data_IF_719004656459
#
_entry.id   IF_719004656459
#
_cell.length_a   1.000
_cell.length_b   1.000
_cell.length_c   1.000
_cell.angle_alpha   90.00
_cell.angle_beta   90.00
_cell.angle_gamma   90.00
#
_symmetry.space_group_name_H-M   'P 1'
#
loop_
_entity.id
_entity.type
_entity.pdbx_description
1 polymer ?
#
# COMPACT_ATOMS: atom_id res chain seq x y z
N UNK A 1 -56.68 -12.47 -40.47
CA UNK A 1 -55.05 -11.96 -40.71
C UNK A 1 -55.39 -10.65 -39.52
N UNK A 2 -55.25 -11.12 -38.45
CA UNK A 2 -55.48 -9.99 -37.66
C UNK A 2 -54.09 -10.76 -36.65
N UNK A 3 -53.50 -11.71 -36.95
CA UNK A 3 -52.45 -12.72 -35.65
C UNK A 3 -51.02 -12.30 -36.15
N UNK A 4 -50.63 -11.23 -36.90
CA UNK A 4 -49.60 -11.04 -37.18
C UNK A 4 -49.05 -9.83 -36.42
N UNK A 5 -50.13 -8.74 -36.20
CA UNK A 5 -49.86 -7.70 -35.45
C UNK A 5 -49.33 -7.61 -34.17
N UNK A 6 -50.08 -8.69 -33.17
CA UNK A 6 -49.62 -8.51 -31.95
C UNK A 6 -48.56 -9.01 -31.43
N UNK A 7 -47.44 -9.65 -32.39
CA UNK A 7 -46.20 -10.14 -32.04
C UNK A 7 -45.31 -9.02 -31.85
N UNK A 8 -45.15 -8.03 -33.22
CA UNK A 8 -44.45 -7.91 -33.08
C UNK A 8 -44.44 -6.39 -31.83
N UNK A 9 -45.41 -6.05 -31.42
CA UNK A 9 -45.56 -5.06 -30.26
C UNK A 9 -44.77 -5.52 -28.92
N UNK A 10 -44.94 -6.65 -28.95
CA UNK A 10 -44.42 -7.39 -27.67
C UNK A 10 -43.17 -7.40 -27.64
N UNK A 11 -42.26 -7.73 -28.43
CA UNK A 11 -40.77 -7.80 -28.62
C UNK A 11 -40.59 -6.60 -28.66
N UNK A 12 -40.95 -5.81 -28.82
CA UNK A 12 -39.92 -4.27 -28.92
C UNK A 12 -40.54 -3.86 -27.48
N UNK A 13 -41.44 -4.13 -26.57
CA UNK A 13 -41.29 -3.36 -25.31
C UNK A 13 -40.48 -4.48 -24.49
N UNK A 14 -40.66 -5.62 -24.19
CA UNK A 14 -39.84 -6.21 -24.05
C UNK A 14 -38.14 -5.98 -23.68
N UNK A 15 -37.57 -5.30 -24.94
CA UNK A 15 -36.59 -4.99 -25.77
C UNK A 15 -36.10 -3.85 -24.94
N UNK A 16 -37.01 -3.01 -24.58
CA UNK A 16 -37.03 -1.75 -23.88
C UNK A 16 -36.62 -1.65 -22.38
N UNK A 17 -37.28 -2.56 -21.50
CA UNK A 17 -37.20 -2.82 -20.29
C UNK A 17 -35.93 -3.25 -19.84
N UNK A 18 -35.39 -4.39 -20.52
CA UNK A 18 -34.35 -4.94 -20.39
C UNK A 18 -32.67 -4.01 -20.20
N UNK A 19 -33.26 -2.60 -21.55
CA UNK A 19 -31.84 -1.61 -21.68
C UNK A 19 -32.11 -0.64 -20.48
N UNK A 20 -33.30 -0.43 -19.64
CA UNK A 20 -32.96 0.54 -18.74
C UNK A 20 -32.86 0.77 -17.25
N UNK A 21 -32.97 -0.97 -17.17
CA UNK A 21 -32.76 -1.40 -15.70
C UNK A 21 -31.26 -1.51 -14.99
N UNK A 22 -29.97 -1.81 -15.95
CA UNK A 22 -28.99 -1.90 -15.07
C UNK A 22 -28.38 -0.64 -15.24
N UNK A 23 -28.64 0.53 -15.08
CA UNK A 23 -27.95 1.73 -15.50
C UNK A 23 -28.03 3.06 -14.83
N UNK A 24 -29.05 2.47 -13.74
CA UNK A 24 -29.61 3.56 -12.72
C UNK A 24 -29.55 3.08 -11.75
N UNK A 25 -29.68 1.78 -11.22
CA UNK A 25 -30.00 1.28 -9.57
C UNK A 25 -29.16 1.37 -9.09
N UNK A 26 -27.76 0.90 -9.12
CA UNK A 26 -26.87 0.89 -7.95
C UNK A 26 -25.86 1.65 -7.73
N UNK A 27 -26.15 2.28 -6.53
CA UNK A 27 -24.79 2.87 -6.06
C UNK A 27 -23.78 2.38 -5.94
N UNK A 28 -23.14 1.68 -6.86
CA UNK A 28 -21.56 0.74 -6.32
C UNK A 28 -21.07 2.15 -6.08
N UNK A 29 -20.80 1.89 -4.44
CA UNK A 29 -19.71 2.36 -4.07
C UNK A 29 -18.59 1.72 -4.82
N UNK A 30 -17.94 2.31 -5.63
CA UNK A 30 -16.45 1.98 -6.32
C UNK A 30 -15.63 2.53 -5.61
N UNK A 31 -15.75 1.52 -4.24
CA UNK A 31 -14.76 1.55 -3.49
C UNK A 31 -13.55 0.99 -4.28
N UNK A 32 -12.90 1.70 -4.89
CA UNK A 32 -11.58 1.27 -5.43
C UNK A 32 -10.80 -0.05 -4.96
N UNK A 33 -10.04 -0.89 -5.36
CA UNK A 33 -9.49 -1.72 -4.61
C UNK A 33 -8.72 -1.32 -4.40
N UNK A 34 -7.70 -1.01 -2.82
CA UNK A 34 -6.56 -0.55 -2.07
C UNK A 34 -5.87 -0.76 -2.96
N UNK A 35 -4.97 -0.26 -3.38
CA UNK A 35 -3.52 -0.66 -4.82
C UNK A 35 -2.34 0.03 -4.10
N UNK A 36 -2.35 0.52 -2.89
CA UNK A 36 -0.98 1.41 -2.08
C UNK A 36 -1.66 1.38 -1.06
N UNK A 37 -0.49 1.12 -0.20
CA UNK A 37 -0.44 1.37 1.34
C UNK A 37 0.35 2.94 1.34
N UNK A 38 0.38 3.59 2.46
CA UNK A 38 1.23 4.48 3.54
C UNK A 38 1.25 3.97 4.90
N UNK A 39 2.56 3.48 5.53
CA UNK A 39 2.81 3.37 6.81
C UNK A 39 3.43 4.63 7.67
N UNK A 40 2.83 5.70 7.97
CA UNK A 40 3.26 6.66 8.45
C UNK A 40 3.96 6.52 9.83
N UNK A 41 5.48 6.61 10.56
CA UNK A 41 5.34 6.82 11.48
C UNK A 41 4.71 7.93 12.40
N UNK A 42 4.31 7.76 13.65
CA UNK A 42 3.54 8.61 14.44
C UNK A 42 4.45 9.63 14.54
N UNK A 43 5.98 9.28 14.82
CA UNK A 43 7.10 10.56 15.29
C UNK A 43 7.12 11.64 14.23
N UNK A 44 6.59 11.36 13.46
CA UNK A 44 6.49 11.94 12.06
C UNK A 44 5.82 13.12 12.04
N UNK A 45 6.48 14.99 11.83
CA UNK A 45 5.24 15.17 11.17
C UNK A 45 4.59 15.83 10.93
N UNK A 46 3.48 16.05 10.97
CA UNK A 46 2.32 16.19 10.14
C UNK A 46 1.94 14.49 10.06
N UNK A 47 1.71 13.40 10.78
CA UNK A 47 0.98 11.99 10.16
C UNK A 47 0.12 12.51 10.03
N UNK A 48 -0.45 13.07 10.32
CA UNK A 48 -2.12 13.11 10.49
C UNK A 48 -2.49 13.82 8.95
N UNK A 49 -2.02 14.88 9.06
CA UNK A 49 -2.47 15.51 7.99
C UNK A 49 -1.68 14.97 6.34
N UNK A 50 -0.97 13.93 6.58
CA UNK A 50 -0.52 13.20 5.50
C UNK A 50 -1.51 12.40 4.98
N UNK A 51 -1.89 11.53 6.56
CA UNK A 51 -2.65 10.08 6.19
C UNK A 51 -4.10 10.50 5.60
N UNK A 52 -4.68 12.03 5.76
CA UNK A 52 -6.05 12.62 5.57
C UNK A 52 -5.57 13.16 3.98
N UNK A 53 -4.27 13.23 3.63
CA UNK A 53 -3.83 13.83 1.98
C UNK A 53 -3.70 12.88 1.05
N UNK A 54 -4.13 11.55 1.32
CA UNK A 54 -3.70 10.16 0.20
C UNK A 54 -4.69 10.14 -0.54
N UNK A 55 -4.60 9.72 -2.01
CA UNK A 55 -5.45 9.73 -3.02
C UNK A 55 -5.84 8.70 -2.99
N UNK A 56 -7.02 8.33 -3.99
CA UNK A 56 -8.01 7.57 -4.23
C UNK A 56 -7.10 6.36 -4.25
N UNK A 57 -7.62 4.59 -3.98
CA UNK A 57 -6.99 3.50 -4.20
C UNK A 57 -5.95 3.86 -2.86
N UNK A 58 -5.64 4.51 -2.12
CA UNK A 58 -4.72 4.46 -1.22
C UNK A 58 -4.99 4.69 0.49
N UNK A 59 -4.38 3.76 0.99
CA UNK A 59 -4.25 4.03 1.85
C UNK A 59 -3.31 3.68 2.82
N UNK A 60 -3.79 5.11 3.89
CA UNK A 60 -3.01 5.42 5.17
C UNK A 60 -2.97 5.39 6.45
N UNK A 61 -2.30 4.70 7.06
CA UNK A 61 -2.23 4.15 8.64
C UNK A 61 -1.12 4.78 9.07
N UNK A 62 -1.07 5.47 10.31
CA UNK A 62 -0.02 5.92 11.37
C UNK A 62 -0.30 5.05 12.22
N UNK A 63 0.88 4.33 12.96
CA UNK A 63 1.79 3.50 13.50
C UNK A 63 1.48 3.98 14.91
N UNK A 64 1.36 3.01 15.86
CA UNK A 64 1.29 3.42 17.33
C UNK A 64 2.87 3.37 17.47
N UNK A 65 2.90 4.68 18.27
CA UNK A 65 4.20 4.94 18.58
C UNK A 65 5.00 4.00 19.91
N UNK A 66 4.37 3.75 20.60
CA UNK A 66 4.49 2.66 21.90
C UNK A 66 5.00 1.38 21.45
N UNK A 67 4.64 0.73 20.30
CA UNK A 67 5.21 -0.61 19.67
C UNK A 67 5.58 -0.78 18.77
N UNK A 68 6.43 -1.92 18.38
CA UNK A 68 7.19 -2.47 17.74
C UNK A 68 6.40 -2.00 15.88
N UNK A 69 6.90 -1.37 15.53
CA UNK A 69 6.18 -0.82 14.20
C UNK A 69 6.57 -1.87 13.04
N UNK A 70 7.23 -2.68 12.87
CA UNK A 70 7.74 -3.61 11.92
C UNK A 70 6.89 -4.96 12.42
N UNK A 71 6.17 -5.10 13.46
CA UNK A 71 5.31 -6.17 14.06
C UNK A 71 3.96 -5.51 13.93
N UNK A 72 3.89 -4.77 13.48
CA UNK A 72 2.71 -3.82 13.20
C UNK A 72 2.04 -3.82 11.69
N UNK A 73 3.22 -3.59 11.12
CA UNK A 73 3.27 -3.49 9.19
C UNK A 73 2.95 -5.12 9.30
N UNK A 74 3.77 -6.03 9.43
CA UNK A 74 3.39 -7.33 9.19
C UNK A 74 2.04 -7.76 9.39
N UNK A 75 1.83 -7.37 10.66
CA UNK A 75 0.11 -7.60 11.24
C UNK A 75 -0.82 -6.99 10.07
N UNK A 76 -0.33 -5.81 9.66
CA UNK A 76 -1.50 -4.86 8.59
C UNK A 76 -1.30 -5.66 7.40
N UNK A 77 -0.20 -6.03 6.52
CA UNK A 77 0.35 -6.97 5.57
C UNK A 77 -0.81 -8.14 5.46
N UNK A 78 -0.39 -8.90 6.48
CA UNK A 78 -1.44 -10.06 6.45
C UNK A 78 -2.65 -10.14 6.05
N UNK A 79 -3.05 -9.00 6.22
CA UNK A 79 -5.00 -8.73 5.71
C UNK A 79 -4.94 -8.31 4.66
N UNK A 80 -3.77 -8.04 3.81
CA UNK A 80 -3.66 -7.97 2.25
C UNK A 80 -2.74 -9.12 1.66
N UNK A 81 -2.40 -10.24 2.13
CA UNK A 81 -1.76 -11.55 1.73
C UNK A 81 -2.74 -11.96 0.15
N UNK A 82 -1.82 -12.11 -0.52
CA UNK A 82 -2.59 -12.08 -2.09
C UNK A 82 -3.21 -11.25 -2.69
N UNK A 83 -3.44 -9.96 -2.53
CA UNK A 83 -4.22 -9.09 -2.65
C UNK A 83 -3.34 -7.69 -4.10
N UNK A 84 -2.17 -8.18 -3.92
CA UNK A 84 -1.38 -7.58 -4.89
C UNK A 84 -1.49 -6.06 -5.03
N UNK A 85 -0.29 -5.75 -3.88
CA UNK A 85 -0.16 -4.06 -3.76
C UNK A 85 0.58 -3.73 -4.80
N UNK A 86 0.39 -2.63 -5.43
CA UNK A 86 1.76 -2.12 -6.34
C UNK A 86 2.71 -1.59 -5.81
N UNK A 87 2.44 -0.66 -4.06
CA UNK A 87 3.35 -0.45 -3.59
C UNK A 87 3.15 -0.49 -2.36
N UNK A 88 4.09 -0.21 -1.12
CA UNK A 88 4.10 -0.10 0.16
C UNK A 88 5.17 1.17 0.20
N UNK A 89 4.94 2.18 0.95
CA UNK A 89 5.44 3.31 1.25
C UNK A 89 5.29 3.62 3.00
N UNK A 90 6.94 3.61 3.36
CA UNK A 90 7.28 3.77 4.78
C UNK A 90 7.76 4.87 5.55
N UNK A 91 6.74 6.14 5.68
CA UNK A 91 6.89 7.48 5.83
C UNK A 91 7.92 7.06 7.54
N UNK A 92 9.15 7.51 7.58
CA UNK A 92 9.42 7.25 9.37
C UNK A 92 10.80 8.23 9.43
N UNK A 93 11.06 8.90 10.71
CA UNK A 93 12.82 9.48 10.74
C UNK A 93 13.70 7.85 10.25
N UNK A 94 14.84 8.26 9.63
CA UNK A 94 15.52 7.39 9.10
C UNK A 94 17.35 8.28 9.59
N UNK A 95 18.01 7.39 9.10
CA UNK A 95 19.60 7.55 9.71
C UNK A 95 20.55 6.97 8.47
N UNK A 96 21.26 6.98 7.86
CA UNK A 96 22.38 6.23 7.06
C UNK A 96 22.18 4.43 7.77
N UNK A 97 21.47 3.78 7.13
CA UNK A 97 21.42 1.93 7.28
C UNK A 97 20.67 1.99 8.57
N UNK A 98 19.67 3.04 8.89
CA UNK A 98 18.49 2.27 9.52
C UNK A 98 17.10 3.38 9.78
N UNK A 99 16.03 2.84 9.87
CA UNK A 99 14.71 3.36 10.10
C UNK A 99 13.86 3.14 11.62
N UNK A 100 13.80 4.09 12.02
CA UNK A 100 12.99 4.05 13.50
C UNK A 100 11.40 3.82 13.23
N UNK A 101 10.68 2.80 13.67
CA UNK A 101 9.55 2.29 13.52
C UNK A 101 8.79 2.25 14.80
N UNK A 102 7.87 3.22 15.28
CA UNK A 102 6.94 2.84 16.66
C UNK A 102 8.54 2.84 17.70
N UNK A 103 7.89 1.55 18.36
CA UNK A 103 9.30 1.50 19.75
C UNK A 103 10.66 0.59 19.01
N UNK A 104 10.70 0.06 17.49
CA UNK A 104 11.61 -0.24 16.84
C UNK A 104 12.58 0.22 16.32
N UNK A 105 13.82 -0.18 16.04
CA UNK A 105 14.96 0.53 14.96
C UNK A 105 15.08 -0.75 13.91
N UNK A 106 14.67 -0.53 12.88
CA UNK A 106 15.36 -1.70 11.60
C UNK A 106 16.95 -1.09 11.46
N UNK A 107 17.45 -1.77 11.32
CA UNK A 107 18.80 -1.58 10.66
C UNK A 107 19.46 -3.01 10.46
N UNK A 108 20.94 -2.94 10.11
CA UNK A 108 21.76 -3.91 9.76
C UNK A 108 21.71 -4.54 11.10
N UNK A 109 21.92 -4.79 12.16
CA UNK A 109 21.76 -4.96 13.41
C UNK A 109 20.61 -5.81 13.86
N UNK A 110 19.71 -5.17 13.76
CA UNK A 110 18.17 -5.82 14.23
C UNK A 110 17.36 -6.88 12.63
N UNK A 111 17.57 -6.45 11.32
CA UNK A 111 17.42 -7.35 10.46
C UNK A 111 17.21 -8.78 10.55
N UNK A 112 18.54 -9.31 11.10
CA UNK A 112 18.44 -10.82 11.08
C UNK A 112 17.28 -11.31 12.48
N UNK A 113 16.67 -10.22 12.89
CA UNK A 113 15.81 -10.86 13.81
C UNK A 113 14.33 -10.82 13.61
N UNK A 114 14.22 -9.67 12.34
CA UNK A 114 12.83 -9.90 11.47
C UNK A 114 13.01 -10.07 9.89
N UNK A 115 13.60 -11.05 9.66
CA UNK A 115 13.73 -11.55 8.77
C UNK A 115 13.06 -12.63 7.77
N UNK A 116 12.31 -13.28 9.45
CA UNK A 116 11.12 -14.10 8.80
C UNK A 116 9.84 -13.43 8.35
N UNK A 117 9.43 -12.03 9.07
CA UNK A 117 8.21 -11.39 9.03
C UNK A 117 8.69 -10.29 7.81
N UNK A 118 9.93 -10.01 7.52
CA UNK A 118 10.08 -8.93 5.92
C UNK A 118 10.22 -10.14 4.83
N UNK A 119 10.28 -11.38 4.78
CA UNK A 119 10.11 -12.47 3.78
C UNK A 119 8.61 -12.39 3.82
N UNK A 120 7.57 -12.07 4.70
CA UNK A 120 6.11 -12.51 4.72
C UNK A 120 5.28 -11.07 3.61
N UNK A 121 6.04 -10.29 3.89
CA UNK A 121 5.70 -8.90 3.37
C UNK A 121 5.14 -8.89 2.24
N UNK A 122 6.46 -10.13 1.30
CA UNK A 122 6.53 -10.20 -0.26
C UNK A 122 4.76 -10.79 -0.83
N UNK A 123 4.46 -10.93 0.30
CA UNK A 123 2.69 -11.98 -0.02
C UNK A 123 1.73 -11.10 -0.24
N UNK A 124 1.65 -10.07 0.30
CA UNK A 124 0.86 -8.84 -0.20
C UNK A 124 1.22 -7.96 -1.41
N UNK A 125 2.23 -8.08 -2.20
CA UNK A 125 2.70 -7.13 -3.11
C UNK A 125 2.37 -7.86 -4.24
N UNK A 126 2.36 -7.05 -5.49
CA UNK A 126 2.25 -7.85 -6.55
C UNK A 126 3.70 -7.67 -7.25
N UNK A 127 4.02 -8.69 -8.44
CA UNK A 127 5.38 -9.25 -8.90
C UNK A 127 5.99 -7.81 -9.03
N UNK A 128 5.41 -6.71 -9.54
CA UNK A 128 6.42 -5.72 -10.00
C UNK A 128 6.08 -4.39 -8.82
N UNK A 129 5.99 -4.84 -7.53
CA UNK A 129 5.26 -3.81 -6.61
C UNK A 129 7.34 -3.35 -5.96
N UNK A 130 6.94 -2.17 -5.35
CA UNK A 130 8.50 -2.09 -4.81
C UNK A 130 7.87 -1.29 -3.00
N UNK A 131 8.93 -1.39 -2.26
CA UNK A 131 8.78 -0.76 -1.10
C UNK A 131 9.58 0.58 -1.52
N UNK A 132 8.86 1.58 -0.37
CA UNK A 132 9.32 3.15 -0.97
C UNK A 132 9.75 3.77 0.80
N UNK A 133 10.71 3.72 0.75
CA UNK A 133 11.18 3.89 1.97
C UNK A 133 11.36 5.69 2.20
N UNK A 134 10.64 6.57 2.29
CA UNK A 134 10.40 8.05 2.65
C UNK A 134 11.24 8.22 3.61
N UNK A 135 12.10 8.26 4.06
CA UNK A 135 13.12 8.06 5.31
C UNK A 135 14.30 8.73 5.02
N UNK A 136 14.90 10.14 5.94
CA UNK A 136 15.99 11.13 5.60
C UNK A 136 17.30 10.26 5.81
N UNK A 137 17.97 9.90 4.67
CA UNK A 137 18.95 9.85 4.51
C UNK A 137 19.58 7.84 4.42
N UNK A 138 18.46 7.39 4.33
CA UNK A 138 18.58 5.97 4.69
C UNK A 138 19.56 5.04 3.89
N UNK A 139 19.33 5.15 2.83
CA UNK A 139 20.37 4.72 1.35
C UNK A 139 22.23 5.64 1.41
N UNK A 140 22.19 6.68 2.42
CA UNK A 140 23.21 7.14 2.24
C UNK A 140 24.46 6.57 2.78
N UNK A 141 25.84 6.77 2.16
CA UNK A 141 27.27 6.25 2.21
C UNK A 141 26.66 4.55 1.85
N UNK A 142 27.77 3.95 2.62
CA UNK A 142 28.36 2.75 2.63
C UNK A 142 26.95 2.00 3.27
N UNK A 143 27.06 2.35 5.00
CA UNK A 143 25.79 1.89 5.46
C UNK A 143 24.34 1.70 4.66
N UNK A 144 24.15 3.09 4.25
CA UNK A 144 23.04 3.06 3.36
C UNK A 144 22.61 1.44 2.50
N UNK A 145 23.95 1.82 1.60
CA UNK A 145 23.42 0.91 0.31
C UNK A 145 23.24 -0.48 0.85
N UNK A 146 24.19 -0.83 1.93
CA UNK A 146 23.89 -2.61 2.52
C UNK A 146 22.80 -2.68 3.40
N UNK A 147 22.24 -1.65 3.99
CA UNK A 147 21.16 -1.83 4.24
C UNK A 147 19.99 -2.24 3.47
N UNK A 148 19.94 -1.23 2.66
CA UNK A 148 18.92 -1.19 1.45
C UNK A 148 18.85 -2.87 0.66
N UNK A 149 20.40 -3.13 0.25
CA UNK A 149 20.82 -4.57 -0.04
C UNK A 149 20.24 -5.23 0.50
N UNK A 150 20.29 -5.30 2.02
CA UNK A 150 19.68 -6.60 2.79
C UNK A 150 18.68 -6.43 3.07
N UNK A 151 18.18 -5.41 2.67
CA UNK A 151 16.23 -5.26 2.71
C UNK A 151 15.85 -6.13 1.81
N UNK A 152 16.37 -5.93 0.43
CA UNK A 152 16.37 -6.24 -0.84
C UNK A 152 15.63 -7.62 -1.01
N UNK A 153 17.01 -8.30 -0.70
CA UNK A 153 17.26 -9.41 -0.76
C UNK A 153 16.18 -10.36 -0.06
N UNK A 154 15.93 -9.78 1.61
CA UNK A 154 15.20 -10.71 2.05
C UNK A 154 14.00 -10.35 2.25
N UNK A 155 13.33 -9.75 1.72
CA UNK A 155 11.77 -8.92 1.59
C UNK A 155 11.44 -9.03 0.14
N UNK A 156 12.68 -9.57 -0.80
CA UNK A 156 12.43 -10.18 -1.92
C UNK A 156 11.88 -9.51 -3.00
N UNK A 157 11.83 -7.74 -2.64
CA UNK A 157 11.02 -7.12 -3.62
C UNK A 157 12.07 -6.00 -3.91
N UNK A 158 11.66 -4.75 -4.86
CA UNK A 158 12.11 -4.14 -5.23
C UNK A 158 12.12 -3.06 -4.14
N UNK A 159 13.38 -2.11 -3.51
CA UNK A 159 13.60 -1.14 -2.21
C UNK A 159 13.71 0.13 -2.83
N UNK A 160 13.17 1.12 -2.63
CA UNK A 160 13.40 2.66 -3.33
C UNK A 160 13.34 3.22 -1.94
N UNK A 161 14.57 3.80 -2.01
CA UNK A 161 15.21 4.55 -0.57
C UNK A 161 16.06 6.10 -0.79
N UNK A 162 16.03 7.24 -0.16
CA UNK A 162 16.42 8.21 -0.23
C UNK A 162 17.54 8.23 0.32
N UNK A 163 18.83 8.74 -0.42
CA UNK A 163 20.08 9.25 -0.71
C UNK A 163 20.38 10.50 0.85
N UNK A 164 19.25 11.69 0.33
CA UNK A 164 19.24 12.85 0.58
C UNK A 164 18.27 13.11 2.20
N UNK A 165 18.30 14.06 2.70
CA UNK A 165 17.34 14.97 3.02
C UNK A 165 15.81 14.64 2.39
N UNK A 166 14.76 14.23 3.37
CA UNK A 166 13.26 14.21 2.44
C UNK A 166 12.66 14.86 3.31
N UNK A 167 11.99 15.92 2.71
CA UNK A 167 11.25 17.34 3.07
C UNK A 167 12.02 18.54 3.20
N UNK A 168 13.29 18.77 3.11
CA UNK A 168 13.77 19.96 3.50
C UNK A 168 13.80 20.66 1.74
N UNK A 169 12.22 21.58 1.67
CA UNK A 169 12.63 22.37 1.00
C UNK A 169 13.29 24.30 1.82
#
# INVERSE_FOLDING_TARGET
MNSERSIQQTTSETMNKNLLTPAIDSPQSFSHPIERLVLIDAAVDGAQQLKAGVRSGTKAIVLDPQRDGIEQISHILAGYKGKGLDSISIVAHGQPGGVQLGSAKLGEQTLPAYRERLRQWRQALADDAAILLYSCQVAAGELGRQFVGQLHEIAGVAIAASSTLVGSD
#
